data_IF_675890993306
#
_entry.id   IF_675890993306
#
_cell.length_a   1.000
_cell.length_b   1.000
_cell.length_c   1.000
_cell.angle_alpha   90.00
_cell.angle_beta   90.00
_cell.angle_gamma   90.00
#
_symmetry.space_group_name_H-M   'P 1'
#
loop_
_entity.id
_entity.type
_entity.pdbx_description
1 polymer ?
#
# COMPACT_ATOMS: atom_id res chain seq x y z
N UNK A 1 -9.20 -11.04 10.29
CA UNK A 1 -8.74 -10.10 9.19
C UNK A 1 -7.71 -10.18 7.50
N UNK A 2 -9.02 -9.65 6.68
CA UNK A 2 -8.18 -10.05 5.35
C UNK A 2 -8.01 -8.98 4.07
N UNK A 3 -7.41 -7.93 4.58
CA UNK A 3 -7.02 -6.96 4.08
C UNK A 3 -5.82 -6.64 3.52
N UNK A 4 -5.59 -5.91 2.54
CA UNK A 4 -4.25 -5.87 1.84
C UNK A 4 -3.61 -4.30 1.84
N UNK A 5 -2.61 -3.59 2.71
CA UNK A 5 -2.01 -2.94 2.43
C UNK A 5 -1.42 -2.18 1.11
N UNK A 6 -1.95 -1.31 -0.05
CA UNK A 6 -1.79 -0.79 -0.99
C UNK A 6 -1.41 0.57 -1.31
N UNK A 7 -0.13 0.94 -2.37
CA UNK A 7 0.58 1.90 -2.66
C UNK A 7 0.86 2.31 -4.00
N UNK A 8 0.67 3.17 -5.02
CA UNK A 8 1.04 3.02 -5.48
C UNK A 8 2.53 3.83 -6.13
N UNK A 9 3.49 3.74 -6.54
CA UNK A 9 4.82 4.81 -6.37
C UNK A 9 4.95 4.78 -8.30
N UNK A 10 5.02 5.54 -8.46
CA UNK A 10 5.94 6.31 -9.75
C UNK A 10 7.76 6.31 -9.64
N UNK A 11 8.37 6.27 -10.18
CA UNK A 11 9.81 6.25 -10.56
C UNK A 11 9.58 8.14 -11.45
N UNK A 12 10.14 9.02 -10.55
CA UNK A 12 10.70 10.41 -10.65
C UNK A 12 12.17 10.47 -10.23
N UNK A 13 13.07 10.42 -11.22
CA UNK A 13 14.51 10.41 -11.77
C UNK A 13 14.91 9.18 -10.76
N UNK A 14 15.43 9.74 -9.43
CA UNK A 14 16.57 8.65 -8.63
C UNK A 14 15.25 7.84 -7.81
N UNK A 15 13.97 8.35 -7.25
CA UNK A 15 13.23 8.41 -6.48
C UNK A 15 12.27 7.52 -6.57
N UNK A 16 10.85 7.25 -6.00
CA UNK A 16 9.53 6.71 -6.21
C UNK A 16 9.10 7.44 -5.12
N UNK A 17 7.76 8.18 -5.88
CA UNK A 17 7.26 9.11 -5.41
C UNK A 17 5.91 8.36 -5.29
N UNK A 18 4.81 8.53 -4.21
CA UNK A 18 3.68 8.04 -3.85
C UNK A 18 2.54 8.45 -5.25
N UNK A 19 1.82 7.81 -5.86
CA UNK A 19 0.76 8.40 -6.85
C UNK A 19 -0.51 8.15 -6.14
N UNK A 20 -1.03 9.21 -5.37
CA UNK A 20 -2.51 8.82 -4.26
C UNK A 20 -2.12 8.70 -3.13
N UNK A 21 -2.68 7.66 -2.39
CA UNK A 21 -2.85 7.37 -0.67
C UNK A 21 -2.71 5.91 -0.75
N UNK A 22 -1.38 5.67 0.30
CA UNK A 22 -1.36 4.27 1.04
C UNK A 22 -2.73 3.87 1.74
N UNK A 23 -3.07 2.78 1.35
CA UNK A 23 -4.30 2.36 2.26
C UNK A 23 -4.43 0.63 2.32
N UNK A 24 -5.21 0.78 3.46
CA UNK A 24 -6.09 -0.69 4.06
C UNK A 24 -6.90 -1.21 3.35
N UNK A 25 -7.28 -2.30 2.61
CA UNK A 25 -8.89 -1.90 2.31
C UNK A 25 -9.06 -3.98 2.30
N UNK A 26 -10.43 -4.36 0.87
CA UNK A 26 -10.53 -5.92 1.46
C UNK A 26 -9.72 -6.23 -0.09
N UNK A 27 -9.21 -7.32 -0.47
CA UNK A 27 -8.39 -7.67 -1.74
C UNK A 27 -9.37 -7.02 -2.95
N UNK A 28 -10.55 -7.30 -2.88
CA UNK A 28 -11.57 -6.61 -4.05
C UNK A 28 -11.85 -5.40 -4.24
N UNK A 29 -11.18 -4.40 -3.17
CA UNK A 29 -11.71 -3.08 -2.99
C UNK A 29 -9.94 -2.43 -3.43
N UNK A 30 -8.89 -3.38 -3.59
CA UNK A 30 -7.83 -2.53 -4.00
C UNK A 30 -7.88 -1.67 -5.12
N UNK A 31 -7.63 -0.10 -5.15
CA UNK A 31 -7.58 0.84 -6.05
C UNK A 31 -6.55 0.12 -7.11
N UNK A 32 -6.60 -0.40 -8.32
CA UNK A 32 -5.55 -0.33 -9.37
C UNK A 32 -5.26 0.92 -10.23
N UNK A 33 -4.07 1.41 -10.61
CA UNK A 33 -4.01 2.30 -11.63
C UNK A 33 -4.45 2.25 -13.14
N UNK A 34 -5.59 2.97 -13.67
CA UNK A 34 -6.08 3.25 -14.72
C UNK A 34 -4.75 2.78 -16.24
N UNK A 35 -3.64 3.28 -15.81
CA UNK A 35 -2.70 3.75 -17.09
C UNK A 35 -2.21 2.61 -17.27
N UNK A 36 -1.38 2.16 -18.77
CA UNK A 36 -0.66 0.51 -18.41
C UNK A 36 0.70 1.07 -17.91
N UNK A 37 1.64 0.08 -17.71
CA UNK A 37 3.38 0.26 -18.05
C UNK A 37 3.43 0.29 -16.08
N UNK A 38 2.77 0.03 -15.60
CA UNK A 38 2.78 -0.54 -13.89
C UNK A 38 2.96 -1.86 -13.48
N UNK A 39 3.30 -2.24 -12.84
CA UNK A 39 4.12 -3.60 -12.06
C UNK A 39 3.65 -3.62 -10.50
N UNK A 40 2.80 -4.69 -10.80
CA UNK A 40 2.33 -5.02 -8.90
C UNK A 40 3.17 -6.17 -8.65
N UNK A 41 3.61 -5.83 -7.39
CA UNK A 41 4.49 -6.55 -6.50
C UNK A 41 4.26 -6.58 -5.10
N UNK A 42 4.19 -7.53 -4.35
CA UNK A 42 4.15 -7.79 -3.08
C UNK A 42 3.21 -8.78 -2.51
N UNK A 43 3.45 -9.67 -0.84
CA UNK A 43 2.85 -10.61 -0.65
C UNK A 43 1.23 -10.76 -1.12
N UNK A 44 0.36 -9.79 -1.05
CA UNK A 44 -1.01 -9.68 -1.07
C UNK A 44 -1.23 -10.28 -2.24
N UNK A 45 -0.39 -10.05 -3.39
CA UNK A 45 -0.50 -10.73 -4.63
C UNK A 45 -0.87 -12.42 -4.29
N UNK A 46 0.08 -13.36 -3.96
CA UNK A 46 -0.06 -14.24 -3.20
C UNK A 46 -1.06 -14.55 -2.72
N UNK A 47 -1.25 -13.87 -1.61
CA UNK A 47 -2.42 -14.22 -0.24
C UNK A 47 -3.51 -14.18 -0.55
N UNK A 48 -4.03 -13.41 -1.83
CA UNK A 48 -5.07 -13.49 -2.49
C UNK A 48 -5.56 -13.48 -3.73
N UNK A 49 -6.22 -14.26 -4.55
CA UNK A 49 -6.59 -15.04 -5.68
C UNK A 49 -7.51 -13.68 -6.81
N UNK A 50 -7.97 -13.39 -5.91
CA UNK A 50 -9.20 -12.01 -6.37
C UNK A 50 -8.28 -10.88 -6.40
N UNK A 51 -7.78 -10.66 -5.72
CA UNK A 51 -6.60 -9.46 -6.22
C UNK A 51 -5.75 -9.93 -6.94
N UNK A 52 -5.04 -11.30 -7.14
CA UNK A 52 -3.93 -11.58 -8.65
C UNK A 52 -5.23 -11.73 -9.59
N UNK A 53 -6.19 -12.28 -9.88
CA UNK A 53 -7.26 -12.25 -11.03
C UNK A 53 -7.47 -10.99 -11.50
N UNK A 54 -7.67 -9.81 -10.67
CA UNK A 54 -7.96 -8.08 -10.94
C UNK A 54 -6.77 -7.83 -11.70
N UNK A 55 -5.63 -8.00 -11.06
CA UNK A 55 -4.37 -7.24 -11.39
C UNK A 55 -3.86 -7.56 -12.77
N UNK A 56 -4.44 -8.81 -13.15
CA UNK A 56 -4.44 -9.65 -14.44
C UNK A 56 -5.07 -9.14 -15.53
N UNK A 57 -6.46 -9.10 -15.01
CA UNK A 57 -7.37 -8.72 -15.66
C UNK A 57 -7.52 -7.01 -16.26
N UNK A 58 -6.52 -6.50 -15.48
CA UNK A 58 -6.41 -4.97 -15.52
C UNK A 58 -4.93 -4.49 -16.97
N UNK A 59 -4.54 -5.97 -17.13
CA UNK A 59 -3.28 -6.03 -17.80
C UNK A 59 -1.94 -5.90 -17.28
N UNK A 60 -1.79 -5.56 -15.94
CA UNK A 60 -0.65 -4.93 -15.28
C UNK A 60 0.64 -6.54 -14.95
N UNK A 61 1.61 -6.19 -15.19
CA UNK A 61 2.78 -7.13 -14.61
C UNK A 61 2.95 -7.36 -13.91
N UNK A 62 3.45 -8.82 -13.18
CA UNK A 62 2.92 -9.19 -12.17
C UNK A 62 4.76 -9.28 -11.51
N UNK A 63 5.18 -8.91 -10.70
CA UNK A 63 6.87 -8.98 -10.18
C UNK A 63 6.64 -10.53 -9.27
N UNK A 64 7.88 -11.29 -9.40
CA UNK A 64 8.20 -12.29 -8.22
C UNK A 64 7.76 -11.83 -7.34
N UNK A 65 7.21 -12.73 -6.33
CA UNK A 65 7.02 -12.62 -4.45
C UNK A 65 8.17 -11.70 -3.77
N UNK A 66 8.35 -10.69 -3.31
CA UNK A 66 9.35 -10.63 -1.92
C UNK A 66 9.24 -10.04 -0.75
N UNK A 67 9.62 -9.60 -0.08
CA UNK A 67 9.71 -8.93 1.42
C UNK A 67 10.66 -7.69 1.28
N UNK A 68 10.15 -6.48 2.00
CA UNK A 68 11.39 -5.50 2.53
C UNK A 68 12.62 -6.07 2.53
N UNK A 69 13.28 -5.49 1.48
CA UNK A 69 14.26 -5.24 2.37
C UNK A 69 14.93 -4.38 3.02
N UNK A 70 15.82 -5.11 4.16
CA UNK A 70 16.90 -3.84 4.36
C UNK A 70 17.86 -2.92 3.78
N UNK A 71 18.32 -3.82 3.03
CA UNK A 71 19.71 -3.14 2.18
C UNK A 71 18.32 -1.84 1.30
N UNK A 72 17.53 -2.22 0.45
CA UNK A 72 16.60 -1.42 -0.15
C UNK A 72 15.83 0.15 0.78
N UNK A 73 15.70 -0.40 1.94
CA UNK A 73 15.78 0.95 2.83
C UNK A 73 16.29 1.79 2.82
N UNK A 74 17.29 1.19 3.16
CA UNK A 74 18.64 1.60 3.67
C UNK A 74 19.04 2.63 2.46
N UNK A 75 18.93 2.28 1.48
CA UNK A 75 19.18 3.11 0.01
C UNK A 75 18.57 4.16 -0.29
N UNK A 76 17.08 4.25 -0.01
CA UNK A 76 16.03 5.08 0.28
C UNK A 76 16.35 6.02 1.25
N UNK A 77 16.31 6.03 2.05
CA UNK A 77 16.95 6.71 3.16
C UNK A 77 18.42 7.55 2.91
N UNK A 78 19.21 7.03 2.76
CA UNK A 78 20.63 7.84 2.67
C UNK A 78 20.21 8.50 1.46
N UNK A 79 19.37 8.63 0.14
CA UNK A 79 18.94 9.37 -0.89
C UNK A 79 18.58 10.49 -0.11
N UNK A 80 17.39 10.48 0.75
CA UNK A 80 16.43 11.03 1.22
C UNK A 80 17.50 11.94 2.85
N UNK A 81 18.24 11.91 3.56
CA UNK A 81 19.36 12.08 4.28
C UNK A 81 20.42 13.03 3.64
N UNK A 82 21.18 12.45 2.36
CA UNK A 82 21.99 13.62 1.69
C UNK A 82 21.19 14.78 1.07
N UNK A 83 19.73 14.98 1.19
CA UNK A 83 19.06 15.99 0.91
C UNK A 83 18.32 16.97 2.04
N UNK A 84 18.69 15.95 3.18
CA UNK A 84 18.57 16.72 4.63
C UNK A 84 17.18 16.48 5.03
N UNK A 85 16.04 15.57 4.24
CA UNK A 85 15.20 14.93 4.54
C UNK A 85 15.35 14.38 6.19
N UNK A 86 16.24 14.30 7.34
CA UNK A 86 16.00 13.97 8.26
C UNK A 86 14.89 14.62 9.25
N UNK A 87 14.46 13.81 10.30
CA UNK A 87 13.52 14.59 11.46
C UNK A 87 14.29 14.16 12.57
N UNK A 88 13.83 14.84 13.57
CA UNK A 88 14.41 14.32 15.03
C UNK A 88 13.95 12.77 15.44
N UNK A 89 14.88 12.08 16.40
CA UNK A 89 14.26 10.71 16.51
C UNK A 89 12.97 10.47 17.33
N UNK A 90 12.47 11.38 18.17
CA UNK A 90 11.69 11.20 18.74
C UNK A 90 10.44 11.49 17.93
N UNK A 91 10.49 11.80 16.59
CA UNK A 91 9.68 12.19 15.86
C UNK A 91 8.94 10.92 15.40
N UNK A 92 9.78 10.15 15.13
CA UNK A 92 10.01 8.77 14.40
C UNK A 92 8.83 7.45 14.79
N UNK A 93 7.67 8.18 14.07
CA UNK A 93 6.25 7.16 14.46
C UNK A 93 5.74 6.53 13.30
N UNK A 94 5.19 5.69 13.86
CA UNK A 94 4.72 4.59 13.02
C UNK A 94 3.43 4.76 11.89
N UNK A 95 3.30 4.74 10.90
CA UNK A 95 2.03 5.04 9.92
C UNK A 95 0.99 4.29 10.03
N UNK A 96 0.20 5.35 10.28
CA UNK A 96 -1.13 4.39 10.76
C UNK A 96 -2.28 4.58 9.19
N UNK A 97 -2.19 3.62 8.92
CA UNK A 97 -3.10 3.73 7.54
C UNK A 97 -4.25 2.98 7.29
N UNK A 98 -5.00 3.02 8.58
CA UNK A 98 -6.66 2.58 8.71
C UNK A 98 -7.32 3.96 8.98
N UNK A 99 -8.30 4.58 8.18
CA UNK A 99 -9.13 5.72 8.08
C UNK A 99 -9.91 5.77 9.22
N UNK A 100 -10.67 4.61 9.80
CA UNK A 100 -11.70 4.47 10.13
C UNK A 100 -11.68 3.30 10.77
N UNK A 101 -11.24 3.41 12.45
CA UNK A 101 -11.46 2.22 13.31
C UNK A 101 -13.05 2.02 14.10
N UNK A 102 -13.39 3.35 14.05
CA UNK A 102 -14.77 3.20 14.77
C UNK A 102 -16.10 3.28 14.20
N UNK A 103 -17.05 2.42 13.92
CA UNK A 103 -17.62 2.21 13.12
C UNK A 103 -18.74 3.47 13.78
N UNK A 104 -19.69 4.26 13.30
CA UNK A 104 -21.33 5.04 13.65
C UNK A 104 -21.89 3.67 14.27
N UNK A 105 -22.88 3.61 14.74
CA UNK A 105 -24.26 3.18 14.95
C UNK A 105 -25.03 2.72 14.42
N UNK A 106 -25.39 3.53 13.30
CA UNK A 106 -26.08 3.07 12.03
C UNK A 106 -24.86 2.64 11.01
N UNK A 107 -23.77 2.47 11.09
CA UNK A 107 -23.02 1.15 10.77
C UNK A 107 -23.14 -0.08 10.81
N UNK A 108 -23.08 -0.37 12.02
CA UNK A 108 -22.99 -0.92 13.03
C UNK A 108 -24.14 -2.31 12.72
N UNK A 109 -25.71 -1.16 13.07
CA UNK A 109 -27.30 -1.84 12.39
C UNK A 109 -26.91 -2.42 11.25
N UNK A 110 -26.98 -1.80 10.09
CA UNK A 110 -26.75 -1.59 8.58
C UNK A 110 -26.00 -3.48 8.61
N UNK A 111 -25.37 -3.44 9.32
CA UNK A 111 -24.59 -5.00 9.05
C UNK A 111 -24.69 -5.77 10.12
N UNK A 112 -25.86 -5.62 10.96
CA UNK A 112 -26.86 -6.85 11.76
C UNK A 112 -25.94 -7.00 13.54
N UNK A 113 -25.46 -5.87 13.70
CA UNK A 113 -24.48 -5.97 15.12
C UNK A 113 -25.94 -5.24 15.64
N UNK A 114 -25.68 -5.80 16.83
CA UNK A 114 -26.68 -5.34 18.18
C UNK A 114 -25.77 -3.99 18.72
N UNK A 115 -26.87 -2.90 19.22
CA UNK A 115 -26.16 -2.12 19.80
C UNK A 115 -25.69 -2.14 21.20
#
# INVERSE_FOLDING_TARGET
MGEVYSGCYERAGGAYVLNGDIRVSAPADVVLPADAGWLACGSGLAAYPVLLDRVREAGLAVAPGGLPGAATVAAIAAAKAARGEGIDAADAVPLYVRDKVAKTVAERMREGGKA
#
